data_IF_724675499853
#
_entry.id   IF_724675499853
#
_cell.length_a   1.000
_cell.length_b   1.000
_cell.length_c   1.000
_cell.angle_alpha   90.00
_cell.angle_beta   90.00
_cell.angle_gamma   90.00
#
_symmetry.space_group_name_H-M   'P 1'
#
loop_
_entity.id
_entity.type
_entity.pdbx_description
1 polymer ?
#
# COMPACT_ATOMS: atom_id res chain seq x y z
N UNK A 1 -24.71 -16.67 3.01
CA UNK A 1 -23.72 -15.99 2.93
C UNK A 1 -23.07 -16.10 4.29
N UNK A 2 -21.86 -16.91 4.36
CA UNK A 2 -21.48 -16.82 5.86
C UNK A 2 -21.24 -15.70 6.17
N UNK A 3 -21.65 -14.91 7.13
CA UNK A 3 -20.91 -13.54 7.74
C UNK A 3 -19.50 -13.65 8.02
N UNK A 4 -18.30 -12.59 7.99
CA UNK A 4 -17.29 -12.56 7.65
C UNK A 4 -17.35 -12.04 9.55
N UNK A 5 -16.81 -13.04 9.95
CA UNK A 5 -16.83 -13.20 11.94
C UNK A 5 -15.80 -12.26 12.23
N UNK A 6 -15.75 -11.32 12.52
CA UNK A 6 -14.51 -9.87 12.75
C UNK A 6 -14.13 -9.79 14.11
N UNK A 7 -13.43 -9.46 14.76
CA UNK A 7 -13.19 -9.17 16.33
C UNK A 7 -14.17 -8.22 17.00
N UNK A 8 -14.99 -8.75 18.10
CA UNK A 8 -15.69 -7.89 19.14
C UNK A 8 -14.78 -6.20 19.06
N UNK A 9 -13.88 -5.89 18.88
CA UNK A 9 -13.07 -4.57 19.41
C UNK A 9 -12.57 -3.83 17.92
N UNK A 10 -12.85 -4.84 16.61
CA UNK A 10 -12.67 -4.63 15.43
C UNK A 10 -12.96 -3.06 14.99
N UNK A 11 -12.32 -2.41 14.56
CA UNK A 11 -12.32 -0.72 14.19
C UNK A 11 -12.36 -0.77 12.46
N UNK A 12 -13.61 -0.34 11.97
CA UNK A 12 -13.90 -0.38 10.68
C UNK A 12 -12.48 0.68 10.03
N UNK A 13 -12.23 0.62 9.00
CA UNK A 13 -11.42 1.38 8.17
C UNK A 13 -11.83 3.07 8.33
N UNK A 14 -13.44 2.71 7.91
CA UNK A 14 -13.76 4.62 7.96
C UNK A 14 -13.64 4.96 9.23
N UNK A 15 -14.07 4.21 10.06
CA UNK A 15 -14.03 4.70 12.06
C UNK A 15 -12.63 5.30 12.36
N UNK A 16 -11.41 4.36 11.59
CA UNK A 16 -10.17 5.11 12.09
C UNK A 16 -9.86 5.94 11.22
N UNK A 17 -10.24 6.25 10.20
CA UNK A 17 -9.89 7.48 9.64
C UNK A 17 -10.55 8.38 10.07
N UNK A 18 -11.60 8.79 10.48
CA UNK A 18 -12.51 9.35 10.89
C UNK A 18 -11.08 10.28 12.40
N UNK A 19 -11.08 8.91 12.94
CA UNK A 19 -10.52 9.62 14.29
C UNK A 19 -8.84 9.69 14.50
N UNK A 20 -8.05 9.00 13.03
CA UNK A 20 -7.02 9.75 13.03
C UNK A 20 -6.94 11.32 12.02
N UNK A 21 -8.27 11.49 11.47
CA UNK A 21 -8.53 13.09 11.04
C UNK A 21 -8.63 14.25 12.48
N UNK A 22 -9.34 13.34 13.82
CA UNK A 22 -9.31 14.17 14.91
C UNK A 22 -8.00 14.74 15.32
N UNK A 23 -7.13 13.39 15.39
CA UNK A 23 -5.82 13.14 15.87
C UNK A 23 -4.54 14.20 15.06
N UNK A 24 -4.75 14.06 13.95
CA UNK A 24 -4.08 14.88 13.03
C UNK A 24 -4.53 16.52 13.50
N UNK A 25 -5.69 16.91 13.59
CA UNK A 25 -5.67 17.95 13.57
C UNK A 25 -4.88 18.70 15.15
N UNK A 26 -5.39 17.72 15.85
CA UNK A 26 -4.77 17.92 17.28
C UNK A 26 -3.56 18.11 17.02
N UNK A 27 -2.66 17.11 16.79
CA UNK A 27 -1.01 17.06 16.12
C UNK A 27 -1.30 18.27 15.64
N UNK A 28 -1.49 19.44 14.61
CA UNK A 28 -1.35 20.24 14.02
C UNK A 28 -1.33 21.71 14.65
N UNK A 29 -2.69 21.58 15.52
CA UNK A 29 -3.10 22.61 16.36
C UNK A 29 -1.66 22.77 17.74
N UNK A 30 -0.60 21.53 17.50
CA UNK A 30 -0.04 21.38 18.42
C UNK A 30 1.58 21.75 17.54
N UNK A 31 1.51 22.27 16.85
CA UNK A 31 2.33 23.15 15.97
C UNK A 31 3.28 21.41 15.15
N UNK A 32 2.93 20.65 15.08
CA UNK A 32 3.71 19.40 14.40
C UNK A 32 3.45 19.71 13.02
N UNK A 33 4.78 19.57 12.28
CA UNK A 33 4.80 19.70 10.61
C UNK A 33 3.85 18.17 9.94
N UNK A 34 3.50 18.35 9.10
CA UNK A 34 2.60 17.45 8.24
C UNK A 34 3.31 17.38 6.50
N UNK A 35 3.69 16.50 6.16
CA UNK A 35 3.90 15.89 4.47
C UNK A 35 3.01 14.80 4.35
N UNK A 36 2.06 15.39 3.38
CA UNK A 36 1.26 14.56 2.45
C UNK A 36 2.10 14.02 1.71
N UNK A 37 1.41 12.62 1.31
CA UNK A 37 2.64 11.72 0.67
C UNK A 37 1.54 10.75 -0.22
N UNK A 38 2.18 10.15 -1.45
CA UNK A 38 1.11 9.24 -2.38
C UNK A 38 1.92 7.61 -2.78
N UNK A 39 2.92 7.54 -2.37
CA UNK A 39 3.52 6.23 -2.86
C UNK A 39 4.66 5.87 -1.65
N UNK A 40 4.49 4.45 -1.88
CA UNK A 40 5.58 3.46 -0.90
C UNK A 40 7.12 3.90 -1.41
N UNK A 41 7.35 4.52 -2.58
CA UNK A 41 8.80 4.76 -2.91
C UNK A 41 9.15 6.52 -1.72
N UNK A 42 8.22 6.65 -1.09
CA UNK A 42 8.22 8.14 -0.13
C UNK A 42 9.22 7.86 0.68
N UNK A 43 10.42 8.49 0.96
CA UNK A 43 11.90 8.06 2.15
C UNK A 43 10.83 8.47 3.32
N UNK A 44 10.00 7.76 3.78
CA UNK A 44 9.45 8.27 5.05
C UNK A 44 10.59 8.02 6.44
N UNK A 45 11.76 7.91 6.47
CA UNK A 45 12.76 8.06 6.79
C UNK A 45 13.30 9.81 7.06
N UNK A 46 13.47 10.23 6.01
CA UNK A 46 13.65 11.44 6.25
C UNK A 46 12.38 12.76 6.62
N UNK A 47 11.18 12.25 6.51
CA UNK A 47 9.94 12.84 7.16
C UNK A 47 10.38 12.63 8.52
N UNK A 48 10.28 11.71 8.97
CA UNK A 48 10.21 10.88 10.65
C UNK A 48 12.24 11.81 11.17
N UNK A 49 13.25 11.89 10.54
CA UNK A 49 14.09 12.73 10.43
C UNK A 49 13.90 14.21 10.59
N UNK A 50 12.95 14.50 9.85
CA UNK A 50 12.42 16.28 9.95
C UNK A 50 11.46 16.44 11.14
N UNK A 51 11.33 15.66 11.71
CA UNK A 51 10.11 15.74 13.56
C UNK A 51 8.91 15.97 12.41
N UNK A 52 8.52 15.51 11.22
CA UNK A 52 7.34 15.44 10.47
C UNK A 52 6.79 14.12 10.60
N UNK A 53 5.05 14.20 10.81
CA UNK A 53 4.76 13.42 9.96
C UNK A 53 4.04 13.37 8.54
N UNK A 54 4.47 11.57 8.27
CA UNK A 54 3.60 11.78 7.11
C UNK A 54 2.30 11.35 6.99
N UNK A 55 1.22 11.72 5.92
CA UNK A 55 0.00 11.02 5.75
C UNK A 55 -0.21 11.01 4.50
N UNK A 56 -0.77 9.76 4.58
CA UNK A 56 -1.00 9.23 3.18
C UNK A 56 -2.10 10.09 2.04
N UNK A 57 -2.36 9.94 0.92
CA UNK A 57 -3.45 10.93 0.28
C UNK A 57 -3.80 10.28 -0.98
N UNK A 58 -3.20 8.91 -1.17
CA UNK A 58 -4.03 8.54 -1.94
C UNK A 58 -6.07 7.94 -1.71
N UNK A 59 -6.65 8.89 -2.62
CA UNK A 59 -7.98 8.47 -2.60
C UNK A 59 -8.22 7.07 -2.49
N UNK A 60 -9.89 7.07 -2.32
CA UNK A 60 -10.36 5.81 -1.99
C UNK A 60 -11.81 5.83 -2.27
N UNK A 61 -12.23 7.07 -2.48
CA UNK A 61 -13.56 7.38 -2.81
C UNK A 61 -13.95 7.88 -4.11
N UNK A 62 -14.77 7.24 -4.21
CA UNK A 62 -16.06 7.37 -5.44
C UNK A 62 -16.65 8.85 -5.44
N UNK A 63 -16.65 9.33 -4.74
CA UNK A 63 -17.57 10.39 -4.30
C UNK A 63 -16.80 11.95 -4.82
N UNK A 64 -15.37 11.35 -4.54
CA UNK A 64 -14.25 12.77 -5.00
C UNK A 64 -13.91 12.67 -6.48
N UNK A 65 -14.51 12.03 -7.13
CA UNK A 65 -13.92 11.70 -8.49
C UNK A 65 -14.84 13.13 -9.43
N UNK A 66 -15.68 13.09 -9.18
CA UNK A 66 -16.55 14.31 -9.73
C UNK A 66 -15.99 15.49 -9.75
N UNK A 67 -15.36 16.05 -9.32
CA UNK A 67 -14.89 17.57 -8.20
C UNK A 67 -13.34 17.30 -9.36
N UNK A 68 -12.84 15.74 -9.46
CA UNK A 68 -11.69 16.15 -10.42
C UNK A 68 -11.66 15.96 -11.60
N UNK A 69 -12.82 15.39 -12.17
CA UNK A 69 -12.98 15.27 -13.61
C UNK A 69 -13.53 16.93 -14.16
N UNK A 70 -13.42 18.11 -13.49
CA UNK A 70 -13.61 19.03 -14.07
C UNK A 70 -12.06 19.79 -14.66
N UNK A 71 -11.35 18.85 -14.02
CA UNK A 71 -9.88 19.47 -14.71
C UNK A 71 -8.82 18.49 -15.66
N UNK A 72 -9.44 16.58 -15.05
CA UNK A 72 -8.50 15.30 -15.43
C UNK A 72 -9.44 14.89 -16.32
N UNK A 73 -9.13 14.10 -16.95
CA UNK A 73 -9.98 13.74 -18.13
C UNK A 73 -10.75 12.67 -17.52
N UNK A 74 -11.64 11.88 -17.47
CA UNK A 74 -12.87 10.64 -17.55
C UNK A 74 -11.72 9.24 -17.57
N UNK A 75 -10.63 8.83 -18.14
CA UNK A 75 -10.25 7.87 -18.65
C UNK A 75 -8.89 8.08 -17.81
N UNK A 76 -9.24 8.65 -16.64
CA UNK A 76 -7.45 8.25 -15.69
C UNK A 76 -8.01 7.48 -14.25
N UNK A 77 -7.30 6.98 -14.15
CA UNK A 77 -6.88 6.35 -12.65
C UNK A 77 -7.76 6.68 -11.40
N UNK A 78 -8.90 5.84 -10.99
CA UNK A 78 -9.93 6.45 -10.26
C UNK A 78 -8.98 6.70 -8.63
N UNK A 79 -8.00 6.28 -8.38
CA UNK A 79 -6.92 6.41 -7.51
C UNK A 79 -6.76 7.89 -7.68
N UNK A 80 -6.12 8.29 -8.83
CA UNK A 80 -5.41 9.85 -9.55
C UNK A 80 -6.91 10.73 -9.30
N UNK A 81 -7.75 10.43 -9.71
CA UNK A 81 -9.16 10.99 -10.06
C UNK A 81 -9.81 11.48 -8.25
N UNK A 82 -10.08 10.58 -7.49
CA UNK A 82 -10.31 10.44 -5.69
C UNK A 82 -9.00 11.52 -5.25
N UNK A 83 -7.89 11.44 -5.25
CA UNK A 83 -6.99 11.79 -4.75
C UNK A 83 -7.15 13.88 -4.96
N UNK A 84 -7.23 14.27 -6.70
CA UNK A 84 -7.04 15.31 -6.62
C UNK A 84 -8.56 15.82 -6.44
N UNK A 85 -9.52 15.04 -6.34
CA UNK A 85 -10.50 16.03 -6.27
C UNK A 85 -10.94 16.30 -4.91
N UNK A 86 -10.15 15.33 -3.79
CA UNK A 86 -10.68 15.42 -2.74
C UNK A 86 -9.36 16.51 -1.86
N UNK A 87 -8.70 17.36 -2.99
CA UNK A 87 -8.10 18.45 -2.76
C UNK A 87 -8.54 19.52 -3.42
N UNK A 88 -9.07 19.25 -4.66
CA UNK A 88 -9.78 20.43 -5.24
C UNK A 88 -10.64 21.33 -4.38
N UNK A 89 -11.60 20.04 -3.99
CA UNK A 89 -13.33 20.49 -3.44
C UNK A 89 -12.36 21.14 -1.71
N UNK A 90 -11.65 20.55 -1.39
CA UNK A 90 -11.28 20.94 0.33
C UNK A 90 -11.77 19.60 1.29
N UNK A 91 -12.16 18.96 0.40
CA UNK A 91 -12.93 17.36 1.30
C UNK A 91 -12.21 16.53 1.90
N UNK A 92 -10.55 16.89 1.56
CA UNK A 92 -9.73 15.91 1.98
C UNK A 92 -8.89 16.48 3.34
N UNK A 93 -9.67 16.29 4.31
CA UNK A 93 -8.99 16.69 5.32
C UNK A 93 -7.37 16.50 5.77
N UNK A 94 -6.80 15.27 5.13
CA UNK A 94 -5.27 15.01 5.70
C UNK A 94 -4.60 15.92 4.58
N UNK A 95 -5.07 16.08 3.01
CA UNK A 95 -4.50 17.27 2.13
C UNK A 95 -4.60 18.63 2.82
N UNK A 96 -5.63 18.90 3.75
CA UNK A 96 -5.91 20.22 3.57
C UNK A 96 -4.61 20.89 5.44
N UNK A 97 -4.36 19.39 6.11
CA UNK A 97 -3.35 20.09 7.25
C UNK A 97 -2.13 19.62 7.02
N UNK A 98 -2.06 19.20 5.74
CA UNK A 98 -0.22 18.95 5.15
C UNK A 98 0.30 19.89 5.01
N UNK A 99 1.41 20.69 5.44
CA UNK A 99 2.00 21.51 5.12
C UNK A 99 2.93 21.82 3.97
N UNK A 100 3.09 20.85 3.12
CA UNK A 100 3.60 20.43 1.94
C UNK A 100 3.36 18.87 1.31
N UNK A 101 3.31 18.25 0.26
CA UNK A 101 2.82 17.69 -0.34
C UNK A 101 4.42 17.06 -1.24
N UNK A 102 4.67 15.70 -0.46
CA UNK A 102 6.13 15.23 -1.06
C UNK A 102 5.61 14.04 -2.01
N UNK A 103 5.98 14.29 -3.20
CA UNK A 103 5.90 13.24 -4.67
C UNK A 103 6.64 12.78 -5.47
N UNK A 104 6.28 11.97 -6.38
CA UNK A 104 7.12 10.97 -6.87
C UNK A 104 6.81 11.11 -8.44
N UNK A 105 7.67 11.35 -9.28
CA UNK A 105 6.60 10.50 -10.93
C UNK A 105 7.06 8.85 -11.27
N UNK A 106 6.16 8.54 -10.47
CA UNK A 106 5.68 7.23 -11.16
C UNK A 106 4.91 7.13 -11.88
N UNK A 107 3.28 7.03 -11.99
CA UNK A 107 2.81 6.77 -13.68
C UNK A 107 2.30 8.19 -14.14
N UNK A 108 2.30 8.24 -15.37
CA UNK A 108 2.06 9.48 -15.60
C UNK A 108 0.88 10.68 -15.50
N UNK A 109 -0.35 9.15 -15.11
CA UNK A 109 -1.61 9.97 -14.30
C UNK A 109 -0.86 11.28 -13.22
N UNK A 110 -0.63 10.43 -11.85
CA UNK A 110 0.25 11.16 -11.14
C UNK A 110 0.64 11.94 -11.24
N UNK A 111 2.12 11.98 -12.31
CA UNK A 111 3.16 12.44 -12.34
C UNK A 111 2.50 14.11 -12.88
N UNK A 112 1.31 13.95 -13.87
CA UNK A 112 0.70 15.46 -15.01
C UNK A 112 -0.21 15.77 -13.25
N UNK A 113 -0.83 15.07 -12.76
CA UNK A 113 -1.61 15.53 -11.56
C UNK A 113 -1.01 16.53 -10.46
N UNK A 114 0.41 15.62 -9.82
CA UNK A 114 0.91 16.95 -9.12
C UNK A 114 1.36 18.35 -9.50
N UNK A 115 1.99 18.29 -11.31
CA UNK A 115 1.79 19.84 -11.40
C UNK A 115 0.29 20.21 -11.31
N UNK A 116 -0.88 20.09 -11.34
CA UNK A 116 -2.11 20.83 -11.03
C UNK A 116 -2.63 20.29 -8.92
N UNK A 117 -1.85 19.92 -8.83
CA UNK A 117 -1.60 20.09 -7.12
C UNK A 117 -0.67 20.84 -7.25
N UNK A 118 0.60 21.18 -7.49
CA UNK A 118 1.22 22.43 -6.76
C UNK A 118 0.72 23.41 -6.98
N UNK A 119 -0.13 23.55 -7.59
CA UNK A 119 -1.59 24.69 -7.72
C UNK A 119 -1.93 25.12 -6.70
N UNK A 120 -2.36 24.04 -5.85
CA UNK A 120 -3.30 24.49 -4.23
C UNK A 120 -2.52 24.29 -3.27
N UNK A 121 -1.64 23.44 -3.53
CA UNK A 121 -0.20 23.02 -2.06
C UNK A 121 1.12 23.37 -2.85
N UNK A 122 2.23 23.67 -2.08
CA UNK A 122 3.65 23.14 -1.62
C UNK A 122 3.97 21.85 -2.63
N UNK A 123 4.42 21.69 -3.34
CA UNK A 123 4.32 20.20 -3.83
C UNK A 123 5.98 19.45 -4.35
N UNK A 124 6.58 19.32 -3.58
CA UNK A 124 7.86 18.76 -4.27
C UNK A 124 7.97 17.31 -4.96
N UNK A 125 8.25 17.38 -5.95
CA UNK A 125 8.42 16.19 -6.85
C UNK A 125 9.18 15.57 -6.80
N UNK A 126 9.47 14.55 -6.26
CA UNK A 126 10.45 13.65 -6.74
C UNK A 126 10.80 12.79 -8.30
N UNK A 127 12.25 12.96 -9.07
CA UNK A 127 12.19 11.90 -10.53
C UNK A 127 12.46 10.51 -10.01
N UNK A 128 11.49 9.89 -10.31
CA UNK A 128 11.94 8.49 -10.07
C UNK A 128 12.08 7.97 -11.30
N UNK A 129 13.95 7.02 -11.09
CA UNK A 129 14.44 7.07 -12.23
C UNK A 129 13.28 5.68 -13.22
N UNK A 130 13.09 5.39 -14.70
CA UNK A 130 12.44 4.92 -15.19
C UNK A 130 12.95 3.01 -15.42
N UNK A 131 13.61 2.82 -14.57
CA UNK A 131 13.92 1.61 -14.51
C UNK A 131 15.07 1.78 -12.79
N UNK A 132 15.31 0.07 -12.00
CA UNK A 132 16.48 0.30 -10.80
C UNK A 132 17.62 -0.26 -10.64
N UNK A 133 18.11 -0.67 -12.08
CA UNK A 133 19.28 -1.38 -12.46
C UNK A 133 20.32 -0.40 -12.96
N UNK A 134 21.81 -0.19 -12.53
CA UNK A 134 22.57 0.31 -12.84
C UNK A 134 22.95 1.20 -11.92
N UNK A 135 24.18 1.78 -11.83
CA UNK A 135 24.96 2.69 -11.11
C UNK A 135 24.73 4.30 -11.43
N UNK A 136 23.85 4.14 -12.58
CA UNK A 136 23.35 5.80 -12.69
C UNK A 136 21.96 6.10 -11.90
N UNK A 137 21.34 4.67 -12.26
CA UNK A 137 19.73 4.90 -11.93
C UNK A 137 20.11 5.23 -9.86
N UNK A 138 21.10 4.51 -9.43
CA UNK A 138 21.44 4.71 -7.93
C UNK A 138 21.69 5.85 -7.59
N UNK A 139 22.76 6.64 -8.49
CA UNK A 139 23.13 8.32 -8.58
C UNK A 139 22.14 8.92 -8.86
N UNK A 140 21.30 8.98 -9.81
CA UNK A 140 20.45 9.83 -10.17
C UNK A 140 19.48 9.74 -8.85
N UNK A 141 18.80 8.32 -8.22
CA UNK A 141 18.11 8.66 -7.48
C UNK A 141 18.38 8.68 -5.78
N UNK A 142 19.90 9.14 -5.42
CA UNK A 142 20.50 9.08 -4.76
C UNK A 142 20.32 10.72 -4.54
N UNK A 143 20.82 11.60 -5.54
CA UNK A 143 20.69 13.16 -5.50
C UNK A 143 19.12 13.43 -5.48
N UNK A 144 18.33 12.31 -5.87
CA UNK A 144 16.89 12.97 -5.29
C UNK A 144 16.18 13.21 -3.98
N UNK A 145 17.20 11.78 -3.00
CA UNK A 145 17.20 12.00 -1.54
C UNK A 145 17.76 12.90 -0.90
N UNK A 146 18.94 13.51 -1.53
CA UNK A 146 19.78 14.21 -1.13
C UNK A 146 18.47 15.96 -0.96
N UNK A 147 18.17 15.68 -2.65
CA UNK A 147 17.23 17.34 -2.71
C UNK A 147 15.98 17.67 -1.95
N UNK A 148 15.58 16.51 -0.95
CA UNK A 148 14.09 16.26 -0.20
C UNK A 148 14.66 16.56 0.69
N UNK A 149 15.80 16.24 1.57
CA UNK A 149 16.47 16.44 2.94
C UNK A 149 16.99 17.89 2.83
N UNK A 150 17.16 18.46 1.84
CA UNK A 150 17.51 19.60 1.38
C UNK A 150 15.78 20.92 1.59
N UNK A 151 15.21 20.55 0.60
CA UNK A 151 13.61 20.81 0.50
C UNK A 151 13.13 21.40 1.40
N UNK A 152 13.06 19.68 2.88
CA UNK A 152 12.55 20.01 4.19
C UNK A 152 13.36 20.84 5.41
N UNK A 153 14.44 21.19 5.23
CA UNK A 153 15.47 21.99 5.73
C UNK A 153 15.19 23.47 5.59
N UNK A 154 15.25 23.74 4.13
CA UNK A 154 14.93 24.92 3.52
C UNK A 154 13.04 25.29 3.72
N UNK A 155 12.08 24.10 3.57
CA UNK A 155 11.00 24.54 3.60
C UNK A 155 10.68 25.21 5.00
N UNK A 156 11.13 24.13 6.20
CA UNK A 156 10.84 24.42 7.60
C UNK A 156 11.93 24.90 8.38
N UNK A 157 12.77 25.26 7.30
CA UNK A 157 14.04 26.18 8.67
C UNK A 157 14.31 25.51 9.43
N UNK A 158 15.01 23.76 9.60
CA UNK A 158 15.37 23.32 10.73
C UNK A 158 16.66 22.41 10.11
N UNK A 159 17.87 21.59 10.31
CA UNK A 159 18.49 21.09 10.37
C UNK A 159 18.49 19.40 10.31
N UNK A 160 18.66 18.60 9.40
CA UNK A 160 18.78 17.34 9.01
C UNK A 160 19.87 16.52 9.50
N UNK A 161 20.10 16.06 10.58
CA UNK A 161 21.61 15.69 10.91
C UNK A 161 21.80 14.27 10.19
N UNK A 162 22.73 13.46 9.41
CA UNK A 162 23.29 12.04 9.58
C UNK A 162 22.58 11.33 11.01
N UNK A 163 22.70 12.01 12.06
CA UNK A 163 22.23 10.90 13.20
C UNK A 163 20.59 11.16 13.24
N UNK A 164 20.15 12.07 12.80
CA UNK A 164 18.73 12.06 13.11
C UNK A 164 18.13 11.03 12.07
N UNK A 165 18.49 11.11 10.79
CA UNK A 165 18.65 9.85 9.54
C UNK A 165 18.73 8.65 10.00
N UNK A 166 19.85 8.56 10.71
CA UNK A 166 20.47 6.68 11.30
C UNK A 166 19.21 6.43 12.29
N UNK A 167 18.91 7.34 13.43
CA UNK A 167 17.80 6.66 14.43
C UNK A 167 16.31 6.89 13.39
N UNK A 168 16.45 7.66 12.58
CA UNK A 168 14.57 7.89 12.28
C UNK A 168 15.10 6.43 11.05
N UNK A 169 15.63 5.63 10.67
CA UNK A 169 16.19 4.51 9.59
C UNK A 169 16.09 3.58 10.89
N UNK A 170 16.52 3.23 12.60
CA UNK A 170 16.50 1.99 12.99
C UNK A 170 14.59 1.90 13.93
N UNK A 171 13.79 3.32 13.68
CA UNK A 171 12.72 3.21 14.11
C UNK A 171 12.02 2.31 12.80
N UNK A 172 12.17 3.15 11.62
CA UNK A 172 10.76 2.39 10.49
C UNK A 172 11.37 1.38 9.99
N UNK A 173 12.41 0.44 10.26
CA UNK A 173 13.40 -1.15 10.37
C UNK A 173 12.06 -1.16 11.53
N UNK A 174 12.18 -1.36 12.75
CA UNK A 174 11.09 -1.91 13.61
C UNK A 174 9.70 -1.70 13.42
N UNK A 175 9.05 -0.93 12.73
CA UNK A 175 7.87 -0.79 11.96
C UNK A 175 7.76 -1.77 11.41
N UNK A 176 8.72 -1.57 10.17
CA UNK A 176 9.07 -2.69 9.02
C UNK A 176 8.47 -4.01 9.28
N UNK A 177 9.61 -4.69 10.15
CA UNK A 177 9.29 -5.82 10.93
C UNK A 177 8.16 -5.86 11.43
N UNK A 178 7.70 -5.33 12.21
CA UNK A 178 6.03 -5.46 12.77
C UNK A 178 4.82 -5.71 11.82
N UNK A 179 5.32 -4.81 10.96
CA UNK A 179 4.28 -5.22 9.34
C UNK A 179 4.87 -6.17 8.80
N UNK A 180 5.75 -6.45 8.67
CA UNK A 180 5.80 -7.93 8.12
C UNK A 180 5.30 -8.75 8.84
N UNK A 181 6.11 -9.04 10.21
CA UNK A 181 5.63 -9.97 10.90
C UNK A 181 3.69 -10.33 10.82
N UNK A 182 3.27 -9.25 10.83
CA UNK A 182 1.49 -9.25 10.75
C UNK A 182 1.27 -9.71 10.01
N UNK A 183 1.46 -9.34 8.28
CA UNK A 183 1.20 -10.04 7.31
C UNK A 183 1.05 -11.40 6.89
N UNK A 184 2.75 -11.92 7.79
CA UNK A 184 3.04 -13.49 7.47
C UNK A 184 1.98 -14.73 8.63
N UNK A 185 1.32 -13.70 9.36
CA UNK A 185 0.10 -14.24 9.87
C UNK A 185 -0.26 -15.02 8.57
N UNK A 186 -0.52 -14.54 7.75
CA UNK A 186 -1.04 -15.08 6.67
C UNK A 186 -0.90 -16.30 6.35
N UNK A 187 0.32 -17.18 6.82
CA UNK A 187 1.20 -17.90 5.71
C UNK A 187 0.52 -19.30 6.62
N UNK A 188 0.24 -18.81 7.98
CA UNK A 188 -0.97 -20.54 8.94
C UNK A 188 -1.87 -20.96 7.74
N UNK A 189 -2.18 -22.25 7.73
CA UNK A 189 -2.67 -22.82 7.36
C UNK A 189 -3.80 -23.95 8.26
N UNK A 190 -5.11 -23.48 8.54
CA UNK A 190 -5.80 -22.41 8.03
C UNK A 190 -5.33 -21.16 8.28
N UNK A 191 -5.86 -19.87 7.67
CA UNK A 191 -4.91 -18.47 8.26
C UNK A 191 -6.00 -18.12 9.66
N UNK A 192 -5.80 -17.45 10.93
CA UNK A 192 -6.02 -17.54 12.02
C UNK A 192 -7.19 -15.94 11.83
N UNK A 193 -6.89 -15.01 10.61
CA UNK A 193 -7.31 -14.18 10.33
C UNK A 193 -7.72 -13.56 8.80
N UNK A 194 -8.74 -12.94 8.61
CA UNK A 194 -9.35 -12.66 7.16
C UNK A 194 -8.07 -11.82 6.44
N UNK A 195 -8.19 -11.65 5.49
CA UNK A 195 -7.00 -10.54 4.43
C UNK A 195 -7.75 -9.53 4.24
N UNK A 196 -9.11 -8.96 4.57
CA UNK A 196 -9.84 -8.12 5.37
C UNK A 196 -9.84 -7.64 6.18
N UNK A 197 -9.46 -8.08 7.34
CA UNK A 197 -8.94 -7.84 8.48
C UNK A 197 -7.63 -7.14 8.83
N UNK A 198 -6.45 -7.58 7.84
CA UNK A 198 -5.33 -7.36 7.49
C UNK A 198 -5.33 -6.20 6.59
N UNK A 199 -6.00 -6.18 5.71
CA UNK A 199 -5.76 -5.16 4.58
C UNK A 199 -6.58 -3.65 5.74
N UNK A 200 -7.59 -4.01 6.33
CA UNK A 200 -8.88 -2.88 7.17
C UNK A 200 -7.22 -2.21 8.18
N UNK A 201 -6.64 -3.48 8.97
CA UNK A 201 -5.85 -3.06 9.75
C UNK A 201 -4.85 -2.12 9.85
N UNK A 202 -3.93 -2.63 8.60
CA UNK A 202 -2.84 -2.26 8.23
C UNK A 202 -3.34 -0.92 7.44
N UNK A 203 -4.15 -0.50 6.17
CA UNK A 203 -4.75 0.71 5.87
C UNK A 203 -5.07 1.08 6.83
N UNK A 204 -5.51 1.62 8.37
CA UNK A 204 -6.10 2.25 9.03
C UNK A 204 -4.74 2.72 10.04
N UNK A 205 -3.91 2.16 10.18
CA UNK A 205 -2.24 1.72 10.72
C UNK A 205 -1.75 3.05 9.85
N UNK A 206 -1.44 3.45 8.82
CA UNK A 206 -1.37 4.44 7.86
C UNK A 206 -1.60 5.70 8.41
N UNK A 207 -2.64 6.08 9.21
CA UNK A 207 -3.05 6.97 9.83
C UNK A 207 -3.32 6.98 11.00
N UNK A 208 -2.19 6.00 11.52
CA UNK A 208 -1.96 5.87 12.94
C UNK A 208 -0.53 6.95 13.53
N UNK A 209 -0.08 8.06 13.75
CA UNK A 209 1.15 9.43 14.33
C UNK A 209 1.93 8.67 15.32
N UNK A 210 0.95 7.40 15.80
CA UNK A 210 2.25 7.34 16.98
C UNK A 210 3.19 5.54 16.57
N UNK A 211 3.94 5.90 15.90
CA UNK A 211 4.88 4.32 15.09
C UNK A 211 5.48 3.54 16.32
N UNK A 212 5.91 4.32 17.59
CA UNK A 212 6.19 3.33 18.53
C UNK A 212 5.15 2.43 19.06
N UNK A 213 3.54 3.19 19.30
CA UNK A 213 2.53 2.94 19.83
C UNK A 213 1.81 1.85 18.80
N UNK A 214 2.07 1.77 17.33
CA UNK A 214 1.78 0.86 16.27
C UNK A 214 2.50 -0.24 15.93
N UNK A 215 3.91 -0.35 16.22
CA UNK A 215 4.87 -1.10 16.85
C UNK A 215 4.11 -2.25 17.51
N UNK A 216 3.84 -1.52 19.32
CA UNK A 216 3.83 -1.99 20.05
C UNK A 216 2.35 -3.22 19.94
N UNK A 217 1.23 -2.44 19.25
CA UNK A 217 -0.18 -2.45 18.78
C UNK A 217 0.25 -3.98 17.87
N UNK A 218 0.79 -4.04 17.02
CA UNK A 218 1.26 -4.99 15.64
C UNK A 218 1.97 -6.23 16.06
N UNK A 219 2.48 -6.38 16.97
CA UNK A 219 3.61 -7.01 17.63
C UNK A 219 2.38 -8.16 19.06
N UNK A 220 1.49 -7.19 19.24
CA UNK A 220 0.59 -7.69 20.40
C UNK A 220 -0.51 -9.05 19.31
N UNK A 221 -0.99 -7.96 18.72
CA UNK A 221 -1.73 -8.53 17.69
C UNK A 221 -1.14 -9.41 16.78
N UNK A 222 -0.30 -9.44 16.75
CA UNK A 222 0.34 -10.86 15.85
C UNK A 222 0.50 -11.97 17.03
N UNK A 223 1.24 -11.39 18.35
CA UNK A 223 0.95 -12.62 19.09
C UNK A 223 -0.51 -13.59 19.10
N UNK A 224 -1.23 -12.70 19.65
CA UNK A 224 -2.77 -12.80 19.96
C UNK A 224 -2.92 -13.94 18.67
N UNK A 225 -2.50 -13.58 17.64
CA UNK A 225 -3.28 -14.46 16.36
C UNK A 225 -2.72 -15.88 16.12
N UNK A 226 -1.18 -15.74 16.83
CA UNK A 226 -0.59 -17.18 16.54
C UNK A 226 -1.23 -17.70 17.88
N UNK A 227 -1.31 -17.34 19.05
CA UNK A 227 -1.65 -18.36 20.18
C UNK A 227 -3.13 -18.87 19.56
N UNK A 228 -3.72 -18.08 19.40
CA UNK A 228 -5.52 -18.49 18.59
C UNK A 228 -4.92 -19.56 17.63
N UNK A 229 -4.12 -19.38 16.84
CA UNK A 229 -4.12 -20.27 15.82
C UNK A 229 -3.56 -21.71 16.35
N UNK A 230 -2.90 -22.02 17.12
CA UNK A 230 -2.31 -23.22 17.81
C UNK A 230 -3.83 -23.42 18.77
N UNK A 231 -4.64 -23.15 19.40
CA UNK A 231 -5.76 -23.07 19.72
C UNK A 231 -6.77 -23.70 19.08
N UNK A 232 -7.15 -22.68 18.13
CA UNK A 232 -8.03 -23.15 17.80
C UNK A 232 -8.50 -23.60 16.12
N UNK A 233 -7.12 -23.00 15.54
CA UNK A 233 -7.02 -23.44 13.84
C UNK A 233 -6.12 -24.24 13.35
N UNK A 234 -5.27 -25.26 13.56
CA UNK A 234 -4.40 -25.83 13.41
C UNK A 234 -4.94 -26.81 12.81
N UNK A 235 -5.70 -27.85 13.55
CA UNK A 235 -6.09 -28.97 13.12
C UNK A 235 -7.64 -28.63 12.42
N UNK A 236 -8.05 -27.77 11.58
CA UNK A 236 -9.60 -27.11 11.18
C UNK A 236 -8.97 -27.38 9.42
N UNK A 237 -10.47 -27.76 8.85
CA UNK A 237 -9.76 -27.34 7.36
C UNK A 237 -9.73 -26.06 6.46
N UNK A 238 -8.82 -25.77 5.64
CA UNK A 238 -8.53 -24.55 4.77
C UNK A 238 -9.35 -24.25 3.69
N UNK A 239 -10.20 -23.86 3.62
CA UNK A 239 -10.84 -22.60 2.67
C UNK A 239 -9.69 -23.00 1.51
N UNK A 240 -10.06 -22.34 -0.04
CA UNK A 240 -9.02 -22.12 -1.02
C UNK A 240 -8.63 -20.39 -0.56
N UNK A 241 -7.24 -20.60 -0.91
CA UNK A 241 -6.16 -19.54 -0.22
C UNK A 241 -5.86 -18.68 -1.78
N UNK A 242 -6.34 -16.98 -1.50
CA UNK A 242 -6.30 -16.38 -2.34
C UNK A 242 -4.78 -15.35 -2.50
N UNK A 243 -4.31 -15.33 -3.26
CA UNK A 243 -3.23 -13.95 -2.92
C UNK A 243 -3.32 -12.45 -4.13
N UNK A 244 -3.46 -11.73 -3.73
CA UNK A 244 -4.36 -10.40 -4.33
C UNK A 244 -2.72 -9.60 -4.96
N UNK A 245 -2.91 -9.77 -6.10
CA UNK A 245 -1.91 -8.79 -7.12
C UNK A 245 -2.32 -7.64 -7.45
N UNK A 246 -1.49 -6.52 -8.11
CA UNK A 246 -1.94 -5.88 -8.80
C UNK A 246 -1.90 -4.28 -8.26
N UNK A 247 -2.90 -3.47 -8.66
CA UNK A 247 -3.11 -2.29 -7.87
C UNK A 247 -3.42 -1.92 -6.90
N UNK A 248 -3.35 -1.00 -5.80
CA UNK A 248 -3.30 -0.85 -4.36
C UNK A 248 -5.16 -1.13 -4.36
N UNK A 249 -5.43 -2.16 -3.14
CA UNK A 249 -6.32 -2.30 -3.05
C UNK A 249 -7.41 -2.07 -1.96
N UNK A 250 -6.89 -0.85 -1.10
CA UNK A 250 -8.46 -0.07 -0.14
C UNK A 250 -8.91 0.72 -0.53
N UNK A 251 -9.64 1.40 -1.83
CA UNK A 251 -10.57 1.77 -2.60
C UNK A 251 -11.83 0.60 -3.11
N UNK A 252 -11.13 -0.41 -2.79
CA UNK A 252 -11.92 -1.52 -3.69
C UNK A 252 -11.90 -2.73 -2.64
N UNK A 253 -11.72 -2.30 -1.72
CA UNK A 253 -11.87 -3.58 -0.55
C UNK A 253 -12.64 -4.43 -0.32
N UNK A 254 -13.63 -3.38 -0.28
CA UNK A 254 -15.52 -4.11 0.02
C UNK A 254 -15.52 -4.98 -1.29
N UNK A 255 -15.57 -4.56 -2.47
CA UNK A 255 -15.45 -4.70 -3.64
C UNK A 255 -15.46 -6.31 -4.25
N UNK A 256 -13.89 -6.39 -3.44
CA UNK A 256 -13.07 -7.69 -4.11
C UNK A 256 -12.76 -8.29 -2.88
N UNK A 257 -12.23 -7.97 -1.90
CA UNK A 257 -11.47 -8.83 -0.63
C UNK A 257 -12.49 -9.04 0.48
N UNK A 258 -13.69 -8.53 0.92
CA UNK A 258 -14.80 -8.75 1.23
C UNK A 258 -15.46 -9.82 0.20
N UNK A 259 -15.80 -9.67 -0.97
CA UNK A 259 -16.47 -10.66 -1.87
C UNK A 259 -15.77 -12.27 -2.28
N UNK A 260 -14.71 -12.00 -2.17
CA UNK A 260 -13.55 -13.06 -2.27
C UNK A 260 -14.09 -14.37 -0.75
N UNK A 261 -14.07 -13.13 0.66
CA UNK A 261 -13.82 -14.21 1.61
C UNK A 261 -15.64 -14.57 1.41
N UNK A 262 -16.68 -13.76 1.35
CA UNK A 262 -17.85 -13.96 1.53
C UNK A 262 -18.26 -15.22 0.47
N UNK A 263 -17.63 -15.60 -0.79
CA UNK A 263 -17.71 -16.72 -1.41
C UNK A 263 -17.53 -17.84 -0.70
N UNK A 264 -16.42 -18.33 -0.07
CA UNK A 264 -16.07 -19.20 0.41
C UNK A 264 -14.24 -19.61 0.15
N UNK A 265 -13.98 -18.37 0.00
CA UNK A 265 -12.29 -18.85 -0.48
C UNK A 265 -11.58 -17.39 0.91
N UNK A 266 -10.48 -17.64 1.48
CA UNK A 266 -9.69 -16.95 2.24
C UNK A 266 -8.55 -15.77 1.38
N UNK A 267 -8.42 -14.71 1.59
CA UNK A 267 -7.71 -14.05 1.32
C UNK A 267 -6.59 -13.97 1.92
N UNK A 268 -4.96 -14.42 1.86
CA UNK A 268 -4.05 -14.68 2.81
C UNK A 268 -2.69 -13.81 2.53
N UNK A 269 -2.54 -13.07 1.46
CA UNK A 269 -1.95 -12.25 0.74
C UNK A 269 -1.89 -10.89 -0.02
N UNK A 270 -1.11 -10.12 0.27
CA UNK A 270 -0.85 -8.75 -0.75
C UNK A 270 0.18 -8.52 -1.06
N UNK A 271 0.46 -8.35 -2.75
CA UNK A 271 2.01 -8.34 -3.42
C UNK A 271 2.00 -6.80 -3.69
N UNK A 272 0.83 -6.66 -3.69
CA UNK A 272 1.03 -4.98 -4.05
C UNK A 272 0.63 -3.88 -3.26
N UNK A 273 0.83 -2.74 -3.22
CA UNK A 273 1.62 -1.53 -2.47
C UNK A 273 0.95 -1.63 -1.06
N UNK A 274 -0.34 -2.27 -0.78
CA UNK A 274 -1.19 -1.97 0.37
C UNK A 274 -0.36 -3.67 1.14
N UNK A 275 0.14 -4.17 0.48
CA UNK A 275 0.45 -5.36 1.13
C UNK A 275 2.38 -5.08 1.80
N UNK A 276 3.34 -5.91 1.72
CA UNK A 276 4.65 -5.27 2.17
C UNK A 276 5.51 -5.21 1.23
N UNK A 277 5.02 -4.99 0.20
CA UNK A 277 6.20 -4.87 -0.88
C UNK A 277 7.36 -3.89 -0.75
N UNK A 278 7.11 -2.61 0.20
CA UNK A 278 7.68 -2.02 0.49
C UNK A 278 8.84 -2.60 2.03
N UNK A 279 7.77 -3.50 2.43
CA UNK A 279 8.27 -3.29 3.91
C UNK A 279 9.79 -4.23 3.68
N UNK A 280 9.26 -4.82 2.70
CA UNK A 280 10.03 -6.79 2.48
C UNK A 280 11.22 -6.88 3.25
N UNK A 281 12.25 -4.97 2.53
CA UNK A 281 13.53 -5.13 2.68
C UNK A 281 14.14 -4.01 3.17
N UNK A 282 14.17 -4.12 4.58
CA UNK A 282 14.77 -3.12 5.40
C UNK A 282 16.05 -2.23 4.82
N UNK A 283 16.19 -1.01 5.69
CA UNK A 283 17.75 -0.40 5.22
C UNK A 283 18.60 -0.68 6.11
N UNK A 284 19.37 -1.10 5.65
CA UNK A 284 20.85 -1.34 6.01
C UNK A 284 21.55 -0.44 7.05
N UNK A 285 21.51 -0.77 8.35
CA UNK A 285 22.02 0.74 9.19
C UNK A 285 23.32 0.87 9.30
N UNK A 286 24.33 0.26 8.38
CA UNK A 286 25.39 0.68 8.97
C UNK A 286 25.84 1.58 7.54
N UNK A 287 25.68 1.44 6.77
CA UNK A 287 25.54 2.43 5.61
C UNK A 287 25.65 3.68 5.94
N UNK A 288 26.31 4.61 4.85
CA UNK A 288 26.15 6.07 4.59
C UNK A 288 24.24 6.34 4.55
N UNK A 289 23.64 6.91 5.19
CA UNK A 289 22.06 7.37 5.52
C UNK A 289 21.11 7.34 3.99
N UNK A 290 21.82 8.22 3.46
CA UNK A 290 21.16 9.07 2.18
C UNK A 290 21.40 7.63 0.89
N UNK A 291 23.19 7.03 1.08
CA UNK A 291 22.91 5.46 0.45
C UNK A 291 21.74 4.62 0.59
N UNK A 292 21.96 4.12 1.70
CA UNK A 292 21.25 3.15 2.28
C UNK A 292 19.72 3.82 2.32
N UNK A 293 18.85 4.69 2.49
CA UNK A 293 17.75 4.72 1.69
C UNK A 293 17.62 4.83 0.65
N UNK A 294 18.31 4.93 -0.71
CA UNK A 294 18.30 5.11 -1.93
C UNK A 294 18.28 3.75 -2.31
N UNK A 295 18.93 3.57 -2.30
CA UNK A 295 18.95 1.44 -2.48
C UNK A 295 17.85 0.33 -2.03
N UNK A 296 17.36 1.00 -0.59
CA UNK A 296 16.23 0.26 -0.39
C UNK A 296 14.91 0.66 -1.10
N UNK A 297 14.92 1.96 -1.55
CA UNK A 297 13.53 2.10 -1.95
C UNK A 297 13.96 2.49 -3.56
N UNK A 298 14.63 1.91 -4.39
CA UNK A 298 15.00 1.28 -5.72
C UNK A 298 14.83 -0.39 -5.83
N UNK A 299 14.66 -0.54 -4.42
CA UNK A 299 14.12 -2.49 -4.39
C UNK A 299 12.77 -2.50 -4.48
N UNK A 300 11.74 -1.39 -4.45
CA UNK A 300 10.39 -1.77 -4.61
C UNK A 300 10.05 -2.12 -6.08
N UNK A 301 9.79 -3.13 -6.36
CA UNK A 301 9.04 -3.92 -7.32
C UNK A 301 7.84 -3.74 -7.53
N UNK A 302 7.46 -1.91 -8.14
CA UNK A 302 6.45 -1.26 -8.31
C UNK A 302 6.46 -1.70 -10.00
N UNK A 303 5.60 -1.97 -10.80
CA UNK A 303 5.43 -1.85 -12.43
C UNK A 303 5.85 -0.91 -12.70
N UNK A 304 6.20 0.63 -12.67
CA UNK A 304 6.78 1.44 -13.16
C UNK A 304 8.01 1.39 -13.48
N UNK A 305 9.03 0.42 -12.47
CA UNK A 305 10.03 -0.01 -13.20
C UNK A 305 10.25 -0.85 -14.04
N UNK A 306 10.88 -0.61 -15.21
CA UNK A 306 11.21 -1.59 -16.38
C UNK A 306 12.69 -1.74 -16.17
N UNK A 307 13.52 -3.19 -16.51
CA UNK A 307 12.53 -4.51 -16.34
C UNK A 307 12.14 -4.78 -15.19
N UNK A 308 10.46 -5.17 -14.92
CA UNK A 308 10.61 -5.56 -13.36
C UNK A 308 10.90 -7.01 -12.57
N UNK A 309 11.87 -7.64 -12.94
CA UNK A 309 12.09 -9.14 -12.57
C UNK A 309 11.87 -9.20 -11.42
N UNK A 310 12.31 -8.45 -10.12
CA UNK A 310 12.00 -9.05 -8.88
C UNK A 310 10.46 -8.58 -8.83
N UNK A 311 9.40 -8.42 -9.13
CA UNK A 311 7.82 -8.08 -8.78
C UNK A 311 7.82 -9.67 -9.08
N UNK A 312 8.42 -10.85 -10.17
CA UNK A 312 7.78 -12.05 -10.45
C UNK A 312 8.47 -12.85 -9.28
N UNK A 313 10.20 -12.54 -8.69
CA UNK A 313 10.42 -13.07 -7.59
C UNK A 313 9.53 -12.70 -6.00
N UNK A 314 9.29 -11.84 -6.25
CA UNK A 314 8.59 -11.85 -4.60
C UNK A 314 7.12 -12.21 -4.74
N UNK A 315 6.50 -12.18 -6.01
CA UNK A 315 4.95 -12.96 -6.19
C UNK A 315 5.28 -14.52 -5.98
N UNK A 316 6.16 -15.07 -6.85
CA UNK A 316 6.51 -16.59 -6.60
C UNK A 316 6.72 -16.69 -5.32
N UNK A 317 8.03 -16.00 -4.42
CA UNK A 317 7.64 -16.07 -2.64
C UNK A 317 6.44 -16.49 -2.26
N UNK A 318 5.76 -15.53 -2.45
CA UNK A 318 4.71 -15.63 -1.21
C UNK A 318 3.29 -16.64 -2.20
N UNK A 319 3.95 -17.01 -3.52
CA UNK A 319 3.03 -18.35 -4.24
C UNK A 319 3.16 -19.09 -3.23
N UNK A 320 4.44 -19.24 -2.95
CA UNK A 320 5.21 -20.76 -2.38
C UNK A 320 4.85 -20.51 -0.81
N UNK A 321 5.07 -19.67 -0.18
CA UNK A 321 5.12 -19.67 1.62
C UNK A 321 3.90 -19.27 2.15
N UNK A 322 3.04 -18.76 1.17
CA UNK A 322 1.23 -18.58 1.87
C UNK A 322 0.43 -19.64 0.98
N UNK A 323 1.39 -20.85 1.06
CA UNK A 323 0.89 -22.04 0.10
C UNK A 323 -0.96 -21.72 -0.71
N UNK A 324 -0.55 -20.81 -1.95
CA UNK A 324 -1.80 -20.25 -2.85
C UNK A 324 -2.61 -21.01 -3.47
N UNK A 325 -3.81 -21.20 -3.29
CA UNK A 325 -4.38 -21.82 -4.24
C UNK A 325 -4.77 -21.45 -5.92
N UNK A 326 -4.58 -20.03 -5.97
CA UNK A 326 -5.15 -18.58 -6.96
C UNK A 326 -4.81 -17.59 -6.59
N UNK A 327 -4.56 -16.65 -7.87
CA UNK A 327 -4.06 -15.55 -7.69
C UNK A 327 -5.11 -14.69 -8.39
N UNK A 328 -5.42 -13.90 -8.09
CA UNK A 328 -6.47 -12.48 -8.20
C UNK A 328 -5.94 -11.22 -8.49
N UNK A 329 -5.60 -10.76 -9.27
CA UNK A 329 -5.06 -9.64 -9.83
C UNK A 329 -5.93 -8.52 -10.03
N UNK A 330 -5.87 -7.41 -9.39
CA UNK A 330 -6.78 -6.11 -9.35
C UNK A 330 -5.77 -4.78 -10.18
N UNK A 331 -6.68 -4.82 -11.01
CA UNK A 331 -6.56 -3.41 -12.50
C UNK A 331 -7.58 -1.99 -11.85
N UNK A 332 -7.26 -1.02 -11.81
CA UNK A 332 -7.68 -0.15 -11.61
C UNK A 332 -7.83 0.45 -12.99
N UNK A 333 -8.86 1.15 -13.13
CA UNK A 333 -9.06 1.34 -15.04
C UNK A 333 -8.01 2.67 -14.99
N UNK A 334 -7.31 2.68 -16.68
CA UNK A 334 -6.48 3.78 -16.69
C UNK A 334 -5.00 3.37 -16.41
N UNK A 335 -5.00 2.32 -15.32
CA UNK A 335 -4.01 2.09 -14.94
C UNK A 335 -2.47 1.40 -15.59
N UNK A 336 -2.24 2.15 -16.69
CA UNK A 336 -1.69 0.70 -17.49
C UNK A 336 -0.27 0.24 -17.10
N UNK A 337 0.64 0.55 -16.41
CA UNK A 337 1.68 0.19 -16.09
C UNK A 337 1.55 -1.39 -15.57
N UNK A 338 0.05 -1.80 -14.24
CA UNK A 338 0.39 -2.80 -14.20
C UNK A 338 -0.93 -3.34 -15.20
N UNK A 339 -1.68 -3.28 -15.83
CA UNK A 339 -2.37 -3.85 -17.37
C UNK A 339 -1.70 -4.37 -18.05
N UNK A 340 -0.35 -3.59 -18.33
CA UNK A 340 0.43 -4.40 -19.74
C UNK A 340 1.52 -5.60 -19.20
N UNK A 341 1.85 -5.04 -17.63
CA UNK A 341 2.73 -5.97 -16.80
C UNK A 341 2.09 -7.38 -16.44
N UNK A 342 0.32 -7.47 -16.30
CA UNK A 342 -0.40 -8.25 -16.01
C UNK A 342 -0.14 -9.68 -16.83
N UNK A 343 -0.10 -9.59 -18.63
CA UNK A 343 0.18 -10.60 -18.94
C UNK A 343 1.17 -11.80 -18.85
N UNK A 344 2.41 -10.68 -17.95
CA UNK A 344 3.56 -11.43 -17.86
C UNK A 344 3.20 -11.98 -16.32
N UNK A 345 2.79 -11.41 -15.51
CA UNK A 345 2.16 -12.02 -13.90
C UNK A 345 1.08 -13.16 -14.76
N UNK A 346 0.30 -13.05 -15.72
CA UNK A 346 -0.50 -14.23 -15.67
C UNK A 346 0.24 -16.04 -16.68
N UNK A 347 0.90 -15.50 -17.17
CA UNK A 347 2.03 -16.07 -17.90
C UNK A 347 2.93 -17.03 -16.68
N UNK A 348 3.71 -16.31 -15.92
CA UNK A 348 4.37 -16.81 -14.89
C UNK A 348 3.55 -17.78 -13.57
N UNK A 349 1.97 -17.26 -13.50
CA UNK A 349 1.21 -17.98 -12.12
C UNK A 349 0.54 -19.43 -12.65
N UNK A 350 0.12 -18.70 -14.27
CA UNK A 350 -0.59 -19.99 -15.02
C UNK A 350 0.84 -21.32 -15.40
N UNK A 351 1.75 -20.91 -16.14
CA UNK A 351 2.66 -21.80 -16.66
C UNK A 351 3.88 -22.16 -15.80
N UNK A 352 4.17 -21.43 -14.92
CA UNK A 352 5.21 -21.76 -13.99
C UNK A 352 4.79 -22.16 -12.42
N UNK A 353 4.08 -21.60 -12.29
CA UNK A 353 3.30 -22.14 -10.67
C UNK A 353 2.32 -23.01 -10.99
N UNK A 354 1.81 -22.90 -12.52
CA UNK A 354 0.60 -23.55 -12.61
C UNK A 354 -0.69 -23.77 -11.88
N UNK A 355 -0.99 -22.40 -11.33
CA UNK A 355 -2.11 -22.21 -10.71
C UNK A 355 -3.39 -20.99 -11.30
N UNK A 356 -4.34 -21.78 -11.17
CA UNK A 356 -5.34 -20.73 -11.49
C UNK A 356 -5.20 -19.22 -11.45
N UNK A 357 -5.11 -18.05 -12.25
CA UNK A 357 -5.11 -16.39 -12.52
C UNK A 357 -6.76 -16.36 -12.73
N UNK A 358 -6.95 -15.16 -12.18
CA UNK A 358 -7.83 -14.20 -12.55
C UNK A 358 -7.58 -13.01 -12.49
N UNK A 359 -7.63 -12.07 -13.14
CA UNK A 359 -7.55 -10.34 -13.68
C UNK A 359 -8.79 -9.76 -13.44
N UNK A 360 -9.13 -8.57 -12.38
CA UNK A 360 -10.40 -7.93 -12.31
C UNK A 360 -9.77 -6.33 -12.70
N UNK A 361 -10.21 -5.98 -13.98
CA UNK A 361 -10.83 -4.39 -13.90
C UNK A 361 -11.64 -3.89 -13.44
N UNK A 362 -11.22 -2.90 -12.68
CA UNK A 362 -12.52 -2.28 -12.01
C UNK A 362 -12.01 -0.65 -11.37
N UNK A 363 -13.34 -0.12 -11.14
CA UNK A 363 -13.00 1.45 -10.24
C UNK A 363 -13.62 1.38 -9.02
N UNK A 364 -13.75 2.36 -8.20
CA UNK A 364 -14.68 2.86 -7.02
C UNK A 364 -15.46 2.85 -7.40
N UNK A 365 -16.50 2.78 -8.76
CA UNK A 365 -17.95 2.91 -8.96
C UNK A 365 -18.95 1.46 -8.48
N UNK A 366 -19.54 1.42 -7.52
CA UNK A 366 -20.41 0.17 -7.42
C UNK A 366 -20.92 -0.59 -8.87
N UNK A 367 -21.01 -0.15 -10.02
CA UNK A 367 -21.71 -0.08 -11.29
C UNK A 367 -21.29 -2.14 -11.94
N UNK A 368 -20.17 -2.33 -11.48
CA UNK A 368 -19.61 -3.56 -11.86
C UNK A 368 -19.56 -4.52 -10.96
N UNK A 369 -20.30 -4.31 -9.85
CA UNK A 369 -20.36 -5.55 -8.52
C UNK A 369 -20.90 -6.91 -9.00
N UNK A 370 -21.89 -6.83 -9.45
CA UNK A 370 -22.46 -8.13 -10.18
C UNK A 370 -21.99 -8.65 -10.69
N UNK A 371 -20.97 -8.26 -11.74
CA UNK A 371 -20.51 -8.59 -12.58
C UNK A 371 -18.84 -9.29 -11.94
N UNK A 372 -17.95 -8.63 -10.92
CA UNK A 372 -17.23 -9.14 -10.22
C UNK A 372 -17.79 -10.28 -9.36
N UNK A 373 -18.57 -10.15 -8.86
CA UNK A 373 -19.53 -11.52 -7.84
C UNK A 373 -19.68 -12.73 -8.67
N UNK A 374 -19.98 -12.57 -9.63
CA UNK A 374 -20.53 -13.71 -10.72
C UNK A 374 -18.73 -14.27 -11.38
N UNK A 375 -17.80 -13.59 -11.47
CA UNK A 375 -16.70 -13.81 -12.00
C UNK A 375 -15.80 -14.60 -10.64
N UNK A 376 -15.60 -13.80 -9.66
CA UNK A 376 -15.10 -14.42 -8.36
C UNK A 376 -16.08 -15.83 -7.99
N UNK A 377 -17.56 -15.90 -8.11
CA UNK A 377 -18.02 -17.43 -8.01
C UNK A 377 -17.47 -18.51 -8.45
N UNK A 378 -17.30 -18.25 -10.03
CA UNK A 378 -17.07 -19.09 -10.99
C UNK A 378 -15.66 -19.39 -10.58
N UNK A 379 -14.77 -18.53 -10.04
CA UNK A 379 -13.14 -18.54 -10.06
C UNK A 379 -13.35 -19.71 -8.78
N UNK A 380 -13.80 -19.02 -7.53
CA UNK A 380 -13.75 -19.87 -6.03
C UNK A 380 -14.22 -21.53 -6.14
N UNK A 381 -15.35 -21.43 -7.30
CA UNK A 381 -15.63 -23.17 -7.67
C UNK A 381 -14.93 -23.86 -8.24
N UNK A 382 -14.13 -23.14 -9.51
CA UNK A 382 -12.99 -24.04 -10.22
C UNK A 382 -11.97 -24.08 -9.02
N UNK A 383 -11.47 -23.71 -8.25
CA UNK A 383 -10.51 -23.38 -6.99
C UNK A 383 -10.92 -24.80 -5.88
N UNK A 384 -11.99 -24.94 -5.85
CA UNK A 384 -13.19 -25.97 -4.58
C UNK A 384 -13.11 -27.48 -5.48
N UNK A 385 -13.24 -27.35 -6.75
CA UNK A 385 -13.41 -28.68 -7.64
C UNK A 385 -12.17 -29.12 -7.68
N UNK A 386 -10.72 -28.43 -6.89
CA UNK A 386 -9.19 -28.90 -7.38
C UNK A 386 -8.78 -29.63 -5.69
N UNK A 387 -9.66 -29.57 -4.94
CA UNK A 387 -9.33 -30.08 -3.65
C UNK A 387 -9.22 -31.08 -3.54
#
# INVERSE_FOLDING_TARGET
MPELNLPEDFETFPEARKKSFLRLKELKDQGRRIVGTFCTYTPSELVTAADAIAVGLCGISEELIPPAETRLPKNLCPLIKSSYGGALSGKCPFFYFSDMILAETTCDGKKKMYELLGELKHTHVMQLPPGSTGVKALEFWKAEVVDIKEEFERFYGIEITDEKIREAIKLRNRERKAVLDFFEVGRLKPSPVSGYEINTIISSNDYNYDIEGKIAYLEKRTAELKDLYEKEYKDKPSRPRILITGCPTTGVMDKVIKRIEELGADVVGFENCCGPREKKDPIDETKDPITAIAEKYLRVNCSVMSPNPGRLDALGTQIDEYQVDGVVEVLLHACHTFAIEADTIKRYVTTEKQLPYMAINTDYSPADQAQIDTRLGAFIELLGAQC
#
